data_IF_957226445599
#
_entry.id   IF_957226445599
#
_cell.length_a   1.000
_cell.length_b   1.000
_cell.length_c   1.000
_cell.angle_alpha   90.00
_cell.angle_beta   90.00
_cell.angle_gamma   90.00
#
_symmetry.space_group_name_H-M   'P 1'
#
loop_
_entity.id
_entity.type
_entity.pdbx_description
1 polymer ?
#
# COMPACT_ATOMS: atom_id res chain seq x y z
N UNK A 1 -33.56 -9.04 10.07
CA UNK A 1 -31.73 -9.44 9.88
C UNK A 1 -32.21 -9.27 8.80
N UNK A 2 -32.07 -9.13 7.99
CA UNK A 2 -32.02 -8.64 6.25
C UNK A 2 -31.63 -7.38 6.49
N UNK A 3 -32.25 -6.26 7.01
CA UNK A 3 -31.56 -4.95 6.87
C UNK A 3 -30.21 -4.64 7.48
N UNK A 4 -30.12 -5.45 9.02
CA UNK A 4 -28.61 -5.65 8.98
C UNK A 4 -27.39 -5.56 8.30
N UNK A 5 -28.06 -6.91 7.37
CA UNK A 5 -26.83 -7.23 6.40
C UNK A 5 -26.53 -6.22 5.34
N UNK A 6 -27.61 -5.55 5.03
CA UNK A 6 -27.39 -4.40 3.95
C UNK A 6 -26.46 -3.77 4.13
N UNK A 7 -26.78 -3.17 5.41
CA UNK A 7 -25.87 -1.96 6.49
C UNK A 7 -24.41 -2.51 6.18
N UNK A 8 -24.39 -3.50 6.64
CA UNK A 8 -22.61 -3.92 6.66
C UNK A 8 -22.08 -4.10 5.16
N UNK A 9 -22.80 -4.34 4.35
CA UNK A 9 -22.65 -4.00 2.96
C UNK A 9 -22.39 -2.91 2.01
N UNK A 10 -23.17 -1.62 2.37
CA UNK A 10 -23.06 -0.42 2.45
C UNK A 10 -22.26 0.00 2.74
N UNK A 11 -21.77 -0.14 4.13
CA UNK A 11 -20.04 0.42 4.76
C UNK A 11 -19.06 -0.11 4.22
N UNK A 12 -18.77 -1.25 3.86
CA UNK A 12 -17.79 -1.98 3.40
C UNK A 12 -17.37 -1.63 1.65
N UNK A 13 -18.37 -1.18 0.80
CA UNK A 13 -18.69 -0.37 -0.35
C UNK A 13 -17.71 1.04 -0.11
N UNK A 14 -18.88 1.64 0.98
CA UNK A 14 -17.99 2.99 1.54
C UNK A 14 -16.77 3.38 2.08
N UNK A 15 -16.25 2.20 2.77
CA UNK A 15 -15.22 2.00 3.16
C UNK A 15 -13.86 1.42 1.68
N UNK A 16 -14.62 0.60 0.90
CA UNK A 16 -13.26 0.94 -0.47
C UNK A 16 -13.28 1.76 -0.91
N UNK A 17 -14.28 2.19 -1.47
CA UNK A 17 -14.41 2.99 -2.47
C UNK A 17 -13.45 4.22 -1.82
N UNK A 18 -13.94 4.86 -0.45
CA UNK A 18 -13.19 6.31 0.30
C UNK A 18 -11.68 5.51 0.38
N UNK A 19 -11.16 4.77 0.70
CA UNK A 19 -9.52 4.11 0.53
C UNK A 19 -9.25 4.21 -1.16
N UNK A 20 -9.90 3.77 -1.82
CA UNK A 20 -9.24 3.94 -3.81
C UNK A 20 -9.34 5.51 -3.60
N UNK A 21 -10.18 7.05 -2.97
CA UNK A 21 -10.14 7.88 -3.19
C UNK A 21 -8.91 8.71 -2.61
N UNK A 22 -8.53 8.13 -1.48
CA UNK A 22 -7.55 8.19 -0.57
C UNK A 22 -6.10 7.97 -1.54
N UNK A 23 -6.23 7.17 -2.02
CA UNK A 23 -5.07 6.45 -2.80
C UNK A 23 -4.20 7.73 -3.65
N UNK A 24 -5.43 8.19 -4.55
CA UNK A 24 -5.17 9.34 -5.84
C UNK A 24 -4.40 10.27 -4.70
N UNK A 25 -5.29 10.53 -3.29
CA UNK A 25 -4.86 12.04 -2.96
C UNK A 25 -3.00 12.30 -3.07
N UNK A 26 -2.44 11.08 -2.32
CA UNK A 26 -1.32 10.52 -1.82
C UNK A 26 -0.13 9.91 -2.34
N UNK A 27 -0.19 10.57 -3.24
CA UNK A 27 0.91 9.82 -4.31
C UNK A 27 2.88 10.20 -4.22
N UNK A 28 2.40 11.01 -3.34
CA UNK A 28 4.25 11.67 -3.08
C UNK A 28 4.86 10.84 -1.91
N UNK A 29 4.28 9.92 -1.34
CA UNK A 29 4.66 9.37 -0.12
C UNK A 29 4.73 7.89 -0.40
N UNK A 30 5.74 7.20 -0.99
CA UNK A 30 5.96 5.49 -0.98
C UNK A 30 5.75 4.92 -0.23
N UNK A 31 6.32 5.21 1.42
CA UNK A 31 5.53 4.63 2.35
C UNK A 31 4.02 4.52 2.46
N UNK A 32 3.11 5.72 2.31
CA UNK A 32 1.55 5.52 2.07
C UNK A 32 1.18 5.27 1.87
N UNK A 33 1.74 5.00 0.07
CA UNK A 33 0.91 4.06 -1.31
C UNK A 33 1.01 3.02 -0.44
N UNK A 34 2.22 2.04 0.05
CA UNK A 34 2.10 1.13 0.67
C UNK A 34 1.41 0.38 1.66
N UNK A 35 0.51 1.57 2.12
CA UNK A 35 0.05 1.16 3.33
C UNK A 35 -1.79 1.27 2.82
N UNK A 36 -1.80 1.91 1.59
CA UNK A 36 -2.87 2.02 1.27
C UNK A 36 -3.76 1.05 -0.13
N UNK A 37 -2.62 0.45 -0.20
CA UNK A 37 -2.35 -0.85 -1.01
C UNK A 37 -3.14 -1.99 -0.12
N UNK A 38 -2.13 -1.93 0.88
CA UNK A 38 -2.51 -3.38 2.13
C UNK A 38 -3.61 -2.90 2.53
N UNK A 39 -4.79 -1.96 2.69
CA UNK A 39 -5.85 -1.19 3.20
C UNK A 39 -7.02 -1.51 2.18
N UNK A 40 -6.39 -1.48 0.84
CA UNK A 40 -7.33 -1.88 -0.02
C UNK A 40 -7.71 -3.53 -0.37
N UNK A 41 -6.32 -4.57 -0.51
CA UNK A 41 -6.26 -6.07 -0.27
C UNK A 41 -7.09 -6.54 0.89
N UNK A 42 -7.24 -5.39 1.92
CA UNK A 42 -7.99 -6.55 3.26
C UNK A 42 -9.04 -5.85 3.51
N UNK A 43 -9.82 -4.56 2.32
CA UNK A 43 -11.25 -4.74 2.30
C UNK A 43 -11.49 -5.64 1.56
N UNK A 44 -10.45 -6.02 0.11
CA UNK A 44 -11.07 -6.80 -0.83
C UNK A 44 -11.52 -8.28 -0.02
N UNK A 45 -10.35 -8.39 0.66
CA UNK A 45 -10.60 -10.05 1.75
C UNK A 45 -12.16 -10.19 2.51
N UNK A 46 -12.26 -8.66 3.12
CA UNK A 46 -13.64 -8.63 3.94
C UNK A 46 -15.01 -8.75 2.93
N UNK A 47 -14.71 -8.42 1.90
CA UNK A 47 -15.91 -8.25 1.03
C UNK A 47 -15.77 -9.70 0.27
N UNK A 48 -15.17 -10.25 -0.05
CA UNK A 48 -15.20 -11.87 -0.26
C UNK A 48 -15.61 -12.69 0.85
N UNK A 49 -15.39 -12.21 2.04
CA UNK A 49 -15.96 -13.19 3.39
C UNK A 49 -17.50 -12.84 3.57
N UNK A 50 -17.44 -11.21 2.95
CA UNK A 50 -19.18 -10.87 3.36
C UNK A 50 -20.06 -11.71 2.16
N UNK A 51 -19.44 -12.01 1.02
CA UNK A 51 -20.73 -12.56 -0.58
C UNK A 51 -20.52 -14.05 -0.23
N UNK A 52 -19.47 -14.70 0.66
CA UNK A 52 -19.72 -15.88 1.10
C UNK A 52 -20.40 -16.24 2.18
N UNK A 53 -20.28 -15.51 3.36
CA UNK A 53 -21.29 -15.48 3.96
C UNK A 53 -23.29 -15.64 3.25
N UNK A 54 -23.76 -14.73 2.39
CA UNK A 54 -24.53 -14.53 1.47
C UNK A 54 -24.90 -15.58 0.57
N UNK A 55 -23.56 -16.57 0.32
CA UNK A 55 -23.54 -17.69 -0.89
C UNK A 55 -23.85 -18.70 -0.08
N UNK A 56 -23.36 -18.86 1.07
CA UNK A 56 -23.71 -20.14 2.01
C UNK A 56 -22.17 -20.90 1.41
N UNK A 57 -21.24 -20.69 1.20
CA UNK A 57 -20.01 -21.01 0.24
C UNK A 57 -19.01 -21.03 1.09
N UNK A 58 -18.42 -21.99 0.68
CA UNK A 58 -16.96 -21.84 1.64
C UNK A 58 -15.65 -21.08 0.91
N UNK A 59 -16.04 -21.62 -0.38
CA UNK A 59 -15.06 -20.52 -1.70
C UNK A 59 -14.56 -19.42 -1.18
N UNK A 60 -15.37 -18.23 -0.86
CA UNK A 60 -15.20 -17.25 -0.37
C UNK A 60 -14.06 -16.69 0.66
N UNK A 61 -14.26 -17.69 1.88
CA UNK A 61 -13.38 -17.64 2.85
C UNK A 61 -12.29 -18.51 2.50
N UNK A 62 -12.16 -19.47 1.42
CA UNK A 62 -11.18 -19.58 1.18
C UNK A 62 -10.42 -18.51 0.29
N UNK A 63 -10.72 -18.29 -0.92
CA UNK A 63 -10.19 -16.95 -1.31
C UNK A 63 -9.80 -15.84 -0.57
N UNK A 64 -10.60 -15.37 0.94
CA UNK A 64 -10.01 -14.13 1.62
C UNK A 64 -8.40 -14.72 1.97
N UNK A 65 -8.33 -16.06 2.86
CA UNK A 65 -7.11 -16.37 3.46
C UNK A 65 -6.20 -16.41 1.95
N UNK A 66 -5.98 -16.47 0.95
CA UNK A 66 -5.78 -16.45 -0.28
C UNK A 66 -4.89 -14.87 -0.52
N UNK A 67 -6.02 -13.63 -0.34
CA UNK A 67 -5.58 -12.37 -0.35
C UNK A 67 -4.59 -11.86 1.25
N UNK A 68 -4.86 -12.12 2.09
CA UNK A 68 -4.40 -12.43 3.29
C UNK A 68 -3.19 -12.72 3.01
N UNK A 69 -3.27 -13.66 2.37
CA UNK A 69 -1.47 -14.08 2.51
C UNK A 69 -1.25 -13.39 1.06
N UNK A 70 -1.07 -13.36 0.42
CA UNK A 70 -0.81 -12.20 -0.60
C UNK A 70 -0.14 -11.14 -0.35
N UNK A 71 -0.70 -10.44 0.47
CA UNK A 71 -1.20 -9.28 0.96
C UNK A 71 0.23 -9.02 1.78
N UNK A 72 0.43 -10.13 2.65
CA UNK A 72 1.83 -10.06 3.51
C UNK A 72 3.21 -10.29 2.35
N UNK A 73 2.86 -11.17 1.64
CA UNK A 73 4.02 -11.10 0.48
C UNK A 73 3.65 -9.98 -0.58
N UNK A 74 2.98 -9.16 -0.25
CA UNK A 74 3.48 -7.73 -1.05
C UNK A 74 4.11 -6.76 -0.27
N UNK A 75 3.59 -6.83 1.01
CA UNK A 75 4.37 -6.15 2.23
C UNK A 75 5.47 -6.29 2.48
N UNK A 76 6.24 -7.55 2.04
CA UNK A 76 7.63 -7.91 2.33
C UNK A 76 8.41 -7.06 0.74
N UNK A 77 7.79 -7.42 0.02
CA UNK A 77 8.34 -7.00 -1.26
C UNK A 77 8.33 -5.29 -1.59
N UNK A 78 6.97 -4.62 -1.10
CA UNK A 78 7.43 -3.47 -0.82
C UNK A 78 8.34 -2.64 0.26
N UNK A 79 8.04 -3.52 1.45
CA UNK A 79 9.29 -2.68 2.32
C UNK A 79 10.63 -3.26 1.73
N UNK A 80 11.26 -4.00 1.42
CA UNK A 80 12.83 -4.07 0.54
C UNK A 80 13.21 -3.18 -0.62
N UNK A 81 11.97 -3.38 -1.84
CA UNK A 81 11.56 -1.96 -2.62
C UNK A 81 11.61 -0.52 -1.92
N UNK A 82 11.31 -0.48 -0.98
CA UNK A 82 11.48 1.13 -0.10
C UNK A 82 12.54 0.93 0.84
N UNK A 83 13.34 -0.21 1.05
CA UNK A 83 15.01 0.29 1.56
C UNK A 83 15.75 0.63 0.59
N UNK A 84 15.62 -0.16 -0.24
CA UNK A 84 16.45 0.32 -1.57
C UNK A 84 16.75 1.87 -2.17
N UNK A 85 15.32 2.29 -2.44
CA UNK A 85 14.92 3.19 -2.50
C UNK A 85 15.73 4.42 -1.47
N UNK A 86 15.20 4.21 -0.74
CA UNK A 86 16.16 5.33 0.44
C UNK A 86 17.50 5.37 0.39
N UNK A 87 17.80 3.80 0.62
CA UNK A 87 19.39 3.99 0.16
C UNK A 87 20.54 4.55 -0.74
N UNK A 88 19.37 4.78 -1.89
CA UNK A 88 19.90 5.48 -3.64
C UNK A 88 19.72 6.99 -3.46
N UNK A 89 18.44 7.65 -2.90
CA UNK A 89 18.51 8.89 -2.23
C UNK A 89 19.61 9.50 -1.70
N UNK A 90 19.68 8.69 -0.62
CA UNK A 90 20.63 9.31 0.57
C UNK A 90 22.07 9.56 -0.06
N UNK A 91 22.49 8.48 -1.16
CA UNK A 91 23.46 8.40 -1.95
C UNK A 91 23.72 9.77 -2.80
N UNK A 92 22.73 10.33 -3.28
CA UNK A 92 22.46 11.37 -3.80
C UNK A 92 22.82 12.61 -3.61
N UNK A 93 22.32 12.98 -2.11
CA UNK A 93 22.22 14.07 -1.20
C UNK A 93 23.55 14.33 -0.84
N UNK A 94 24.55 12.95 -0.80
CA UNK A 94 26.08 13.40 -0.05
C UNK A 94 26.81 13.58 -1.20
N UNK A 95 26.92 12.77 -2.36
CA UNK A 95 27.92 13.45 -3.23
C UNK A 95 27.66 14.40 -4.21
N UNK A 96 26.82 15.26 -4.05
CA UNK A 96 26.26 16.34 -5.14
C UNK A 96 27.16 17.60 -4.07
N UNK A 97 27.18 17.73 -2.67
CA UNK A 97 27.48 18.76 -2.13
C UNK A 97 29.54 19.01 -2.22
N UNK A 98 29.61 17.69 -2.02
CA UNK A 98 31.40 17.46 -2.04
C UNK A 98 31.35 17.56 -3.50
N UNK A 99 31.44 17.35 -4.46
CA UNK A 99 31.97 17.40 -5.95
C UNK A 99 32.39 19.10 -5.94
N UNK A 100 31.38 19.80 -5.75
CA UNK A 100 31.16 21.45 -5.93
C UNK A 100 32.42 21.99 -5.28
N UNK A 101 32.85 21.67 -4.14
CA UNK A 101 33.76 22.22 -3.20
C UNK A 101 35.02 22.18 -3.55
N UNK A 102 35.32 20.94 -4.01
CA UNK A 102 36.55 20.40 -4.98
C UNK A 102 37.07 21.11 -6.18
N UNK A 103 35.97 21.46 -6.82
CA UNK A 103 36.18 22.75 -8.37
C UNK A 103 36.44 24.53 -7.71
N UNK A 104 36.03 24.65 -6.39
CA UNK A 104 36.86 25.78 -6.12
C UNK A 104 38.08 25.57 -5.68
N UNK A 105 38.67 25.21 -5.27
CA UNK A 105 40.10 24.91 -4.81
C UNK A 105 40.83 25.00 -5.96
N UNK A 106 40.77 24.65 -6.80
CA UNK A 106 41.75 24.30 -7.79
C UNK A 106 41.77 25.73 -9.00
N UNK A 107 41.04 26.46 -8.60
CA UNK A 107 40.98 27.75 -8.77
C UNK A 107 41.74 28.59 -8.60
N UNK A 108 41.88 28.13 -7.54
CA UNK A 108 42.79 29.45 -6.03
C UNK A 108 44.21 29.03 -5.96
N UNK A 109 44.37 28.12 -6.82
CA UNK A 109 45.76 28.27 -6.78
C UNK A 109 46.93 28.14 -8.10
#
# INVERSE_FOLDING_TARGET
>A
MVLFIDYYFLSLLLLYFSSFLFFFLNEKNPFLILILLEFQLIMLALLFIYFSYLNHSVLGYIFALFIIAFAGAEASVGISLLIVFYRIRGLFSVYFPSALERVQWKKIS
#
